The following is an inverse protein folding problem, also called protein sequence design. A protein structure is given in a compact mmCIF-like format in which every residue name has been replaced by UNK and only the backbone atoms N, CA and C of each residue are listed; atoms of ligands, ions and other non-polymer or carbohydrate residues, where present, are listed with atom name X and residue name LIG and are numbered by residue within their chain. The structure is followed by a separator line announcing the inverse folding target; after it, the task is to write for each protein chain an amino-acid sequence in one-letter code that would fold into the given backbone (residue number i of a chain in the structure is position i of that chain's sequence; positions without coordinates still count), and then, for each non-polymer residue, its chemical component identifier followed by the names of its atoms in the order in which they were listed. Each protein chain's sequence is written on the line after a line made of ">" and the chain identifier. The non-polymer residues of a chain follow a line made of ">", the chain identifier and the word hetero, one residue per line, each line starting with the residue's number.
data_IF_724137929274
#
_entry.id   IF_724137929274
#
_cell.length_a   1.000
_cell.length_b   1.000
_cell.length_c   1.000
_cell.angle_alpha   90.00
_cell.angle_beta   90.00
_cell.angle_gamma   90.00
#
_symmetry.space_group_name_H-M   'P 1'
#
loop_
_entity.id
_entity.type
_entity.pdbx_description
1 polymer ?
#
# COMPACT_ATOMS: atom_id res chain seq x y z
N UNK A 1 -64.19 -10.64 9.19
CA UNK A 1 -63.62 -9.49 10.48
C UNK A 1 -62.65 -9.95 10.81
N UNK A 2 -61.54 -9.45 11.35
CA UNK A 2 -61.01 -8.54 10.75
C UNK A 2 -59.02 -8.87 10.93
N UNK A 3 -58.23 -9.19 10.37
CA UNK A 3 -57.09 -9.96 10.28
C UNK A 3 -56.01 -9.13 11.82
N UNK A 4 -55.36 -10.49 12.08
CA UNK A 4 -54.55 -9.77 13.55
C UNK A 4 -53.45 -8.70 13.36
N UNK A 5 -53.20 -7.75 13.83
CA UNK A 5 -51.93 -7.11 14.33
C UNK A 5 -50.63 -7.61 14.51
N UNK A 6 -50.01 -7.90 13.22
CA UNK A 6 -49.11 -8.44 13.67
C UNK A 6 -47.58 -7.49 13.91
N UNK A 7 -47.02 -7.60 15.31
CA UNK A 7 -45.46 -7.50 14.82
C UNK A 7 -45.16 -5.48 15.17
N UNK A 8 -44.90 -5.10 16.25
CA UNK A 8 -44.21 -3.78 16.40
C UNK A 8 -42.60 -4.32 16.01
N UNK A 9 -42.59 -3.89 14.58
CA UNK A 9 -41.03 -3.87 14.57
C UNK A 9 -40.63 -2.43 14.65
N UNK A 10 -39.66 -2.57 15.82
CA UNK A 10 -39.17 -1.43 16.25
C UNK A 10 -38.79 -0.80 15.16
N UNK A 11 -38.81 0.44 15.32
CA UNK A 11 -38.57 1.45 14.53
C UNK A 11 -37.21 2.05 15.11
N UNK A 12 -36.16 1.41 14.12
CA UNK A 12 -34.53 1.79 14.49
C UNK A 12 -34.49 3.09 14.25
N UNK A 13 -34.31 4.14 14.95
CA UNK A 13 -34.07 5.73 14.78
C UNK A 13 -33.21 5.88 13.00
N UNK A 14 -33.76 6.34 12.30
CA UNK A 14 -32.85 7.32 11.56
C UNK A 14 -31.76 8.42 12.04
N UNK A 15 -30.88 7.49 11.12
CA UNK A 15 -29.83 8.76 11.41
C UNK A 15 -29.10 9.37 12.43
N UNK A 16 -28.26 8.38 12.94
CA UNK A 16 -26.89 8.94 14.18
C UNK A 16 -26.22 9.22 12.85
N UNK A 17 -25.39 10.56 13.21
CA UNK A 17 -24.82 11.62 12.86
C UNK A 17 -23.55 10.60 12.77
N UNK A 18 -23.15 10.15 11.30
CA UNK A 18 -21.68 10.40 10.93
C UNK A 18 -20.70 10.65 11.61
N UNK A 19 -20.18 10.50 13.19
CA UNK A 19 -19.05 11.62 13.28
C UNK A 19 -18.02 11.49 12.58
N UNK A 20 -17.41 12.72 12.57
CA UNK A 20 -16.01 12.66 11.82
C UNK A 20 -14.84 12.17 12.66
N UNK A 21 -15.21 10.80 13.29
CA UNK A 21 -14.21 10.40 14.55
C UNK A 21 -13.54 9.32 13.10
N UNK A 22 -12.43 9.31 12.83
CA UNK A 22 -11.38 8.67 12.35
C UNK A 22 -11.94 7.56 12.30
N UNK A 23 -12.76 5.87 12.01
CA UNK A 23 -13.01 4.75 12.42
C UNK A 23 -12.25 4.37 11.57
N UNK A 24 -11.13 3.77 12.54
CA UNK A 24 -10.19 2.64 12.28
C UNK A 24 -10.67 1.82 11.93
N UNK A 25 -11.03 1.05 10.54
CA UNK A 25 -11.36 -0.48 10.71
C UNK A 25 -10.28 -1.25 10.54
N UNK A 26 -11.08 -2.44 11.34
CA UNK A 26 -9.64 -3.02 11.63
C UNK A 26 -9.35 -4.11 10.34
N UNK A 27 -8.42 -4.70 10.10
CA UNK A 27 -7.90 -5.35 9.08
C UNK A 27 -8.74 -6.62 8.71
N UNK A 28 -9.89 -7.01 9.93
CA UNK A 28 -10.53 -7.88 9.40
C UNK A 28 -11.96 -7.59 8.87
N UNK A 29 -12.35 -6.47 9.39
CA UNK A 29 -13.54 -5.89 8.54
C UNK A 29 -13.19 -5.24 7.52
N UNK A 30 -12.31 -4.74 7.47
CA UNK A 30 -11.47 -4.84 5.65
C UNK A 30 -11.53 -5.67 4.67
N UNK A 31 -11.22 -7.16 5.01
CA UNK A 31 -11.10 -8.01 4.51
C UNK A 31 -12.68 -8.87 4.27
N UNK A 32 -13.42 -8.54 5.33
CA UNK A 32 -14.68 -8.80 4.89
C UNK A 32 -15.88 -8.02 4.18
N UNK A 33 -15.21 -6.69 3.99
CA UNK A 33 -15.46 -5.64 2.94
C UNK A 33 -15.28 -6.26 1.51
N UNK A 34 -13.77 -6.15 1.62
CA UNK A 34 -13.50 -7.14 0.26
C UNK A 34 -14.13 -8.39 -0.09
N UNK A 35 -14.27 -9.26 0.55
CA UNK A 35 -14.96 -10.85 0.28
C UNK A 35 -16.25 -10.26 -0.05
N UNK A 36 -17.13 -9.75 0.62
CA UNK A 36 -18.38 -9.38 0.37
C UNK A 36 -18.47 -8.61 -0.97
N UNK A 37 -17.68 -7.83 -1.35
CA UNK A 37 -17.70 -7.12 -2.86
C UNK A 37 -17.87 -8.20 -3.82
N UNK A 38 -16.73 -9.04 -3.16
CA UNK A 38 -16.09 -10.14 -4.54
C UNK A 38 -16.99 -11.35 -4.69
N UNK A 39 -17.86 -11.76 -3.88
CA UNK A 39 -18.80 -11.96 -3.71
C UNK A 39 -20.19 -12.00 -4.31
N UNK A 40 -20.45 -10.11 -4.41
CA UNK A 40 -21.64 -9.53 -4.52
C UNK A 40 -21.19 -8.30 -5.29
N UNK A 41 -20.70 -8.47 -6.53
CA UNK A 41 -19.98 -7.31 -7.70
C UNK A 41 -21.05 -5.92 -7.90
N UNK A 42 -22.41 -6.64 -7.66
CA UNK A 42 -23.16 -5.37 -7.88
C UNK A 42 -23.43 -4.63 -6.90
N UNK A 43 -22.89 -4.81 -5.65
CA UNK A 43 -23.14 -4.45 -4.10
C UNK A 43 -23.00 -3.00 -4.19
N UNK A 44 -23.93 -2.18 -3.88
CA UNK A 44 -24.23 -0.80 -3.92
C UNK A 44 -23.16 -0.53 -2.69
N UNK A 45 -21.77 0.56 -2.76
CA UNK A 45 -20.71 1.01 -2.09
C UNK A 45 -21.47 1.80 -0.39
N UNK A 46 -22.51 2.09 -0.83
CA UNK A 46 -22.77 3.26 0.48
C UNK A 46 -23.63 2.30 1.10
N UNK A 47 -24.39 1.38 0.60
CA UNK A 47 -25.08 -0.29 1.62
C UNK A 47 -24.30 -0.47 2.50
N UNK A 48 -22.99 -0.94 2.17
CA UNK A 48 -21.77 -1.30 2.84
C UNK A 48 -20.89 -0.96 3.40
N UNK A 49 -20.87 0.82 3.42
CA UNK A 49 -20.70 2.03 4.42
C UNK A 49 -21.38 1.83 5.45
N UNK A 50 -23.16 2.42 4.75
CA UNK A 50 -24.03 1.97 6.18
C UNK A 50 -23.92 0.75 6.91
N UNK A 51 -23.75 -0.47 7.01
CA UNK A 51 -23.55 -1.42 7.18
C UNK A 51 -22.09 -1.27 8.17
N UNK A 52 -21.67 -0.76 7.87
CA UNK A 52 -19.61 -0.83 8.19
C UNK A 52 -19.76 0.39 9.40
N UNK A 53 -20.95 1.22 9.40
CA UNK A 53 -20.55 2.89 9.95
C UNK A 53 -19.51 3.47 9.46
N UNK A 54 -19.38 3.79 8.21
CA UNK A 54 -18.00 4.21 7.62
C UNK A 54 -18.04 5.01 6.27
N UNK A 55 -17.64 6.25 5.78
CA UNK A 55 -17.85 7.00 4.99
C UNK A 55 -18.07 5.70 3.21
N UNK A 56 -18.59 6.46 2.38
CA UNK A 56 -18.35 5.44 0.99
C UNK A 56 -16.97 5.78 0.61
N UNK A 57 -16.55 6.54 0.59
CA UNK A 57 -14.88 6.75 0.27
C UNK A 57 -13.67 5.71 0.96
N UNK A 58 -13.92 5.26 2.23
CA UNK A 58 -13.48 4.81 3.15
C UNK A 58 -13.60 3.28 2.28
N UNK A 59 -14.55 2.71 1.88
CA UNK A 59 -14.93 1.40 1.01
C UNK A 59 -14.68 1.38 -0.65
N UNK A 60 -14.42 2.86 -0.87
CA UNK A 60 -13.91 2.76 -2.33
C UNK A 60 -12.28 2.81 -2.37
N UNK A 61 -12.40 3.45 -0.82
CA UNK A 61 -10.20 3.38 -0.79
C UNK A 61 -10.10 1.52 -0.83
N UNK A 62 -10.11 1.19 -0.04
CA UNK A 62 -10.20 -0.42 0.29
C UNK A 62 -10.52 -0.96 -0.87
N UNK A 63 -11.38 -1.23 -1.85
CA UNK A 63 -11.60 -1.67 -2.90
C UNK A 63 -10.38 -1.71 -3.77
N UNK A 64 -10.04 -0.16 -3.95
CA UNK A 64 -8.67 0.50 -4.88
C UNK A 64 -7.76 -0.27 -4.56
N UNK A 65 -7.37 -0.10 -3.02
CA UNK A 65 -6.31 -1.26 -2.70
C UNK A 65 -6.02 -2.56 -2.83
N UNK A 66 -7.16 -2.83 -2.99
CA UNK A 66 -6.67 -4.41 -3.36
C UNK A 66 -5.50 -4.28 -4.38
N UNK A 67 -5.85 -3.78 -5.62
CA UNK A 67 -5.15 -3.61 -6.86
C UNK A 67 -3.23 -3.55 -6.80
N UNK A 68 -3.15 -3.15 -5.95
CA UNK A 68 -1.48 -2.57 -5.66
C UNK A 68 -1.48 -3.59 -4.91
N UNK A 69 -0.05 -4.46 -6.04
CA UNK A 69 0.56 -5.51 -5.41
C UNK A 69 1.36 -4.55 -4.09
N UNK A 70 1.48 -5.52 -2.79
CA UNK A 70 2.69 -4.58 -2.36
C UNK A 70 4.09 -4.87 -3.17
N UNK A 71 4.57 -3.25 -3.32
CA UNK A 71 5.50 -2.95 -3.65
C UNK A 71 7.07 -4.06 -3.10
N UNK A 72 7.35 -5.06 -3.78
CA UNK A 72 8.42 -5.59 -3.36
C UNK A 72 9.24 -4.07 -3.00
N UNK A 73 9.55 -4.07 -1.74
CA UNK A 73 10.55 -2.58 -1.02
C UNK A 73 11.76 -2.72 -1.93
N UNK A 74 12.09 -2.26 -2.34
CA UNK A 74 13.35 -2.22 -3.12
C UNK A 74 14.43 -2.38 -2.35
N UNK A 75 15.10 -3.53 -2.44
CA UNK A 75 16.39 -3.78 -1.84
C UNK A 75 17.49 -2.83 -1.43
N UNK A 76 17.70 -1.75 -0.69
CA UNK A 76 18.73 -0.53 -1.00
C UNK A 76 19.96 -1.40 -0.81
N UNK A 77 20.99 -1.04 -1.71
CA UNK A 77 22.14 -1.16 -1.22
C UNK A 77 22.35 -0.70 0.14
N UNK A 78 23.23 -0.85 1.02
CA UNK A 78 23.73 -0.76 2.21
C UNK A 78 24.83 0.81 1.66
N UNK A 79 25.03 1.29 2.67
CA UNK A 79 25.42 2.55 2.02
C UNK A 79 27.11 2.50 2.09
N UNK A 80 27.94 1.80 2.69
CA UNK A 80 29.31 0.73 2.69
C UNK A 80 29.39 0.30 1.74
N UNK A 81 28.32 -0.68 0.88
CA UNK A 81 28.82 -1.53 -0.42
C UNK A 81 28.87 0.07 -1.18
N UNK A 82 27.55 1.23 -1.18
CA UNK A 82 27.71 2.01 -2.57
C UNK A 82 29.06 2.70 -2.32
N UNK A 83 29.35 2.89 -1.22
CA UNK A 83 31.18 3.98 -1.20
C UNK A 83 32.17 2.79 -1.39
N UNK A 84 31.87 1.55 -1.47
CA UNK A 84 32.98 0.31 -2.01
C UNK A 84 33.25 0.59 -3.55
N UNK A 85 31.77 0.02 -4.15
CA UNK A 85 31.61 0.37 -5.62
C UNK A 85 31.99 1.69 -6.49
N UNK A 86 31.48 2.94 -5.25
CA UNK A 86 32.48 4.21 -5.91
C UNK A 86 34.00 4.50 -5.98
N UNK A 87 34.35 4.18 -4.73
CA UNK A 87 35.87 4.34 -4.39
C UNK A 87 36.63 3.27 -5.73
N UNK A 88 36.22 2.45 -5.88
CA UNK A 88 36.78 1.38 -6.65
C UNK A 88 36.17 2.03 -8.21
N UNK A 89 35.21 2.52 -8.92
CA UNK A 89 35.26 2.91 -9.87
C UNK A 89 36.56 4.10 -10.08
N UNK A 90 36.29 4.79 -9.00
CA UNK A 90 37.26 6.02 -9.10
C UNK A 90 38.82 5.55 -9.21
N UNK A 91 38.95 4.49 -8.21
CA UNK A 91 40.63 4.25 -8.78
C UNK A 91 41.00 3.60 -9.66
N UNK A 92 39.94 2.77 -10.52
CA UNK A 92 40.11 2.07 -12.03
C UNK A 92 38.85 2.70 -12.51
N UNK A 93 38.85 3.97 -13.46
CA UNK A 93 38.16 4.29 -14.49
C UNK A 93 37.97 3.52 -15.76
N UNK A 94 39.04 2.50 -16.34
CA UNK A 94 38.32 1.64 -17.38
C UNK A 94 38.05 0.84 -16.89
N UNK A 95 37.37 0.25 -15.59
CA UNK A 95 36.76 -1.02 -15.63
C UNK A 95 35.46 -0.49 -15.91
N UNK A 96 35.29 -2.22 -16.66
CA UNK A 96 33.58 -1.51 -17.36
C UNK A 96 32.77 -1.93 -15.78
N UNK A 97 31.19 -1.12 -16.04
CA UNK A 97 30.00 -1.39 -15.02
C UNK A 97 29.94 -3.42 -15.04
N UNK A 98 30.36 -4.00 -15.75
CA UNK A 98 30.13 -5.10 -15.69
C UNK A 98 30.89 -6.34 -15.18
N UNK A 99 32.07 -5.46 -14.81
CA UNK A 99 32.80 -6.40 -14.31
C UNK A 99 33.00 -5.94 -12.35
N UNK A 100 32.37 -4.57 -12.18
CA UNK A 100 32.21 -4.41 -11.00
C UNK A 100 30.74 -4.45 -10.27
N UNK A 101 29.69 -5.01 -11.55
CA UNK A 101 28.71 -5.59 -10.94
C UNK A 101 28.93 -6.99 -10.48
N UNK A 102 30.10 -7.74 -11.27
CA UNK A 102 30.49 -8.81 -10.79
C UNK A 102 31.00 -9.33 -9.51
N UNK A 103 32.05 -8.17 -9.41
CA UNK A 103 32.99 -7.78 -8.53
C UNK A 103 32.17 -7.72 -7.19
N UNK A 104 30.90 -7.30 -7.02
CA UNK A 104 29.55 -6.92 -6.03
C UNK A 104 28.43 -7.72 -6.02
N UNK A 105 28.45 -8.79 -6.99
CA UNK A 105 27.54 -9.42 -6.94
C UNK A 105 26.17 -8.56 -7.27
N UNK A 106 25.97 -7.61 -7.92
CA UNK A 106 25.10 -7.02 -8.08
C UNK A 106 24.82 -5.86 -9.75
N UNK A 107 23.59 -5.90 -9.37
CA UNK A 107 22.95 -5.36 -11.17
C UNK A 107 23.77 -4.66 -11.42
N UNK A 108 24.14 -4.73 -12.93
CA UNK A 108 24.76 -3.27 -13.53
C UNK A 108 24.41 -2.18 -13.49
N UNK A 109 22.91 -2.47 -13.32
CA UNK A 109 21.83 -0.73 -13.44
C UNK A 109 22.12 -0.35 -11.87
N UNK A 110 22.47 -1.00 -10.59
CA UNK A 110 22.18 -0.56 -9.67
C UNK A 110 24.01 0.04 -9.67
N UNK A 111 25.05 -0.53 -10.22
CA UNK A 111 26.37 0.43 -10.43
C UNK A 111 26.22 1.20 -11.10
N UNK A 112 25.39 1.70 -12.17
CA UNK A 112 25.13 2.79 -12.97
C UNK A 112 24.47 3.77 -11.94
N UNK A 113 23.77 3.82 -11.45
CA UNK A 113 22.88 4.00 -10.01
C UNK A 113 23.80 4.99 -9.39
N UNK A 114 24.60 3.89 -8.68
CA UNK A 114 25.55 4.65 -7.83
C UNK A 114 26.53 5.44 -8.18
N UNK A 115 27.27 5.32 -9.55
CA UNK A 115 28.34 6.29 -10.41
C UNK A 115 27.26 6.87 -10.39
N UNK A 116 26.20 7.36 -11.50
CA UNK A 116 25.58 8.44 -11.77
C UNK A 116 24.70 9.40 -10.84
N UNK A 117 24.76 9.09 -9.51
CA UNK A 117 23.98 9.68 -8.69
C UNK A 117 24.76 10.23 -7.37
N UNK A 118 26.25 9.70 -7.76
CA UNK A 118 27.40 10.42 -6.47
C UNK A 118 26.00 9.62 -4.90
N UNK A 119 25.46 8.41 -5.16
CA UNK A 119 23.77 8.43 -4.08
C UNK A 119 24.84 7.84 -2.82
N UNK A 120 25.21 8.61 -1.83
CA UNK A 120 25.87 8.41 -0.49
C UNK A 120 27.24 9.31 0.14
N UNK A 121 27.66 10.26 -1.09
CA UNK A 121 29.21 11.21 -0.73
C UNK A 121 28.82 12.34 0.06
N UNK A 122 27.84 13.23 -0.69
CA UNK A 122 27.12 14.49 -0.04
C UNK A 122 26.49 14.51 1.15
N UNK A 123 26.64 13.66 2.19
CA UNK A 123 25.99 13.45 3.22
C UNK A 123 26.74 13.72 4.90
N UNK A 124 28.31 14.23 4.35
CA UNK A 124 29.44 14.42 5.38
C UNK A 124 29.76 15.20 5.28
N UNK A 125 29.25 16.38 5.69
CA UNK A 125 29.67 17.57 6.33
C UNK A 125 28.86 18.26 7.00
#
# INVERSE_FOLDING_TARGET
>A
MGVTPASQRSELDATQPITRKYVVLSEDDRIAIRRHHALNPKARKIQTARKYNVYRETIASILKNQKKKVRKTRTQLLTEDRQAIYGFHQSNPTVSRKEIAKKYDISMTSVGRVISRKDGLDTMD
#
